data_IF_900562850971
#
_entry.id   IF_900562850971
#
_cell.length_a   1.000
_cell.length_b   1.000
_cell.length_c   1.000
_cell.angle_alpha   90.00
_cell.angle_beta   90.00
_cell.angle_gamma   90.00
#
_symmetry.space_group_name_H-M   'P 1'
#
loop_
_entity.id
_entity.type
_entity.pdbx_description
1 polymer ?
#
# COMPACT_ATOMS: atom_id res chain seq x y z
N UNK A 1 -20.71 -3.38 27.08
CA UNK A 1 -21.00 -1.86 27.28
C UNK A 1 -20.14 -0.80 27.84
N UNK A 2 -18.93 -0.85 27.64
CA UNK A 2 -18.14 0.55 28.19
C UNK A 2 -19.01 1.50 29.10
N UNK A 3 -18.97 1.36 30.52
CA UNK A 3 -19.78 2.76 31.47
C UNK A 3 -18.89 3.85 31.72
N UNK A 4 -19.60 5.29 31.88
CA UNK A 4 -18.22 6.06 31.90
C UNK A 4 -17.97 5.83 32.99
N UNK A 5 -18.45 5.68 34.02
CA UNK A 5 -17.33 5.87 35.71
C UNK A 5 -16.79 4.20 35.26
N UNK A 6 -16.49 3.50 34.42
CA UNK A 6 -15.53 2.27 34.17
C UNK A 6 -13.92 2.81 33.32
N UNK A 7 -14.47 4.23 32.94
CA UNK A 7 -13.08 4.65 31.87
C UNK A 7 -11.98 5.37 32.76
N UNK A 8 -10.81 5.62 32.13
CA UNK A 8 -9.70 5.87 32.16
C UNK A 8 -10.29 8.10 32.59
N UNK A 9 -9.68 8.66 32.68
CA UNK A 9 -9.17 9.97 32.51
C UNK A 9 -9.51 10.47 30.85
N UNK A 10 -8.48 9.88 30.05
CA UNK A 10 -8.12 9.90 28.71
C UNK A 10 -10.03 9.71 27.92
N UNK A 11 -10.24 8.36 28.19
CA UNK A 11 -11.38 7.92 27.80
C UNK A 11 -12.78 8.71 27.68
N UNK A 12 -12.86 9.33 29.36
CA UNK A 12 -13.67 9.99 29.66
C UNK A 12 -13.60 11.89 29.22
N UNK A 13 -12.32 12.14 28.91
CA UNK A 13 -11.98 13.19 28.05
C UNK A 13 -12.71 12.94 26.40
N UNK A 14 -12.43 11.92 26.33
CA UNK A 14 -13.01 11.58 24.53
C UNK A 14 -14.17 11.41 24.27
N UNK A 15 -14.69 10.39 25.11
CA UNK A 15 -16.03 10.21 25.16
C UNK A 15 -16.93 12.05 25.25
N UNK A 16 -16.66 12.62 26.45
CA UNK A 16 -16.98 14.05 26.62
C UNK A 16 -17.07 15.07 25.37
N UNK A 17 -16.23 15.02 24.89
CA UNK A 17 -15.23 15.90 23.64
C UNK A 17 -16.22 15.36 22.61
N UNK A 18 -15.97 13.83 21.97
CA UNK A 18 -17.05 13.32 21.04
C UNK A 18 -18.97 13.27 21.47
N UNK A 19 -19.13 13.78 22.60
CA UNK A 19 -20.51 13.86 23.25
C UNK A 19 -20.88 15.12 22.76
N UNK A 20 -20.13 16.25 22.96
CA UNK A 20 -20.23 17.73 23.06
C UNK A 20 -19.97 18.27 21.75
N UNK A 21 -19.36 17.47 20.45
CA UNK A 21 -18.67 17.78 19.30
C UNK A 21 -20.07 18.05 18.11
N UNK A 22 -21.31 18.19 18.53
CA UNK A 22 -22.36 18.96 18.48
C UNK A 22 -22.62 20.43 18.09
N UNK A 23 -21.78 21.12 18.44
CA UNK A 23 -21.70 22.44 18.00
C UNK A 23 -20.74 22.85 17.03
N UNK A 24 -19.92 22.19 16.88
CA UNK A 24 -19.22 22.50 15.51
C UNK A 24 -19.55 21.73 14.17
N UNK A 25 -20.35 20.78 14.53
CA UNK A 25 -20.91 19.83 13.32
C UNK A 25 -19.39 18.92 12.43
N UNK A 26 -18.46 19.46 12.71
CA UNK A 26 -17.07 18.11 12.76
C UNK A 26 -16.23 17.90 14.31
N UNK A 27 -15.77 16.68 14.43
CA UNK A 27 -15.20 16.19 15.43
C UNK A 27 -13.76 15.76 14.90
N UNK A 28 -12.19 16.38 15.27
CA UNK A 28 -11.04 16.28 14.94
C UNK A 28 -10.60 16.39 15.94
N UNK A 29 -10.07 14.32 15.67
CA UNK A 29 -8.88 13.65 16.55
C UNK A 29 -7.98 13.21 16.08
N UNK A 30 -7.52 13.85 14.92
CA UNK A 30 -6.45 13.52 14.27
C UNK A 30 -4.89 13.42 14.97
N UNK A 31 -4.05 12.86 15.11
CA UNK A 31 -2.68 12.34 15.83
C UNK A 31 -2.71 12.35 17.15
N UNK A 32 -4.05 11.74 17.79
CA UNK A 32 -4.13 11.69 19.10
C UNK A 32 -3.91 10.35 20.20
N UNK A 33 -2.72 9.55 19.30
CA UNK A 33 -2.77 8.43 19.67
C UNK A 33 -3.99 7.38 20.47
N UNK A 34 -4.87 7.20 19.80
CA UNK A 34 -6.25 7.08 20.07
C UNK A 34 -5.89 5.17 19.73
N UNK A 35 -6.06 4.41 20.66
CA UNK A 35 -6.01 2.92 20.62
C UNK A 35 -7.86 2.81 20.59
N UNK A 36 -7.74 0.87 20.72
CA UNK A 36 -8.86 0.59 21.09
C UNK A 36 -9.75 1.28 21.81
N UNK A 37 -9.22 1.05 23.21
CA UNK A 37 -10.10 1.49 24.49
C UNK A 37 -10.70 2.73 23.98
N UNK A 38 -10.00 4.14 23.85
CA UNK A 38 -10.38 5.19 23.36
C UNK A 38 -11.59 5.12 22.29
N UNK A 39 -10.79 4.43 21.65
CA UNK A 39 -12.23 4.70 20.03
C UNK A 39 -13.24 3.58 21.07
N UNK A 40 -13.19 3.14 22.07
CA UNK A 40 -14.98 2.13 22.22
C UNK A 40 -15.54 3.11 23.54
N UNK A 41 -14.60 3.99 24.04
CA UNK A 41 -15.36 5.47 24.48
C UNK A 41 -15.81 6.30 23.57
N UNK A 42 -15.28 6.61 22.80
CA UNK A 42 -15.75 7.30 21.43
C UNK A 42 -16.69 6.93 20.82
N UNK A 43 -16.84 5.30 20.42
CA UNK A 43 -18.05 4.91 20.53
C UNK A 43 -19.22 4.78 21.15
N UNK A 44 -19.20 4.80 22.40
CA UNK A 44 -20.12 5.09 23.65
C UNK A 44 -21.19 6.46 23.45
N UNK A 45 -19.78 7.32 23.13
CA UNK A 45 -20.44 8.78 22.95
C UNK A 45 -21.17 8.78 21.77
N UNK A 46 -20.90 8.14 20.88
CA UNK A 46 -21.54 8.16 19.33
C UNK A 46 -22.87 7.80 19.59
N UNK A 47 -23.37 6.69 20.33
CA UNK A 47 -24.75 6.54 20.33
C UNK A 47 -25.58 7.02 21.13
N UNK A 48 -25.14 8.27 22.45
CA UNK A 48 -26.04 8.94 22.57
C UNK A 48 -25.60 10.35 21.88
N UNK A 49 -25.15 10.80 21.06
CA UNK A 49 -24.85 11.89 20.47
C UNK A 49 -25.85 11.63 18.68
N UNK A 50 -26.84 11.05 19.17
CA UNK A 50 -28.33 10.75 18.40
C UNK A 50 -29.24 11.96 18.60
N UNK A 51 -29.60 12.55 19.93
CA UNK A 51 -30.85 13.67 20.22
C UNK A 51 -30.31 14.90 21.17
N UNK A 52 -30.21 15.56 19.65
CA UNK A 52 -30.61 16.90 20.23
C UNK A 52 -31.00 18.22 19.17
N UNK A 53 -32.52 17.97 18.99
CA UNK A 53 -33.42 18.56 18.88
C UNK A 53 -33.85 19.87 19.75
N UNK A 54 -32.84 20.73 20.09
CA UNK A 54 -32.89 21.76 20.19
C UNK A 54 -32.50 22.79 19.24
N UNK A 55 -33.09 23.70 18.79
CA UNK A 55 -32.75 25.09 17.94
C UNK A 55 -31.15 25.30 17.83
N UNK A 56 -30.32 25.09 19.16
CA UNK A 56 -29.48 25.64 19.60
C UNK A 56 -28.37 25.02 19.39
N UNK A 57 -28.34 23.75 19.18
CA UNK A 57 -27.08 22.34 19.35
C UNK A 57 -27.06 21.90 17.85
N UNK A 58 -25.73 21.88 17.43
CA UNK A 58 -25.99 21.58 15.79
C UNK A 58 -25.60 20.06 16.42
N UNK A 59 -25.49 19.14 15.13
CA UNK A 59 -24.68 17.61 15.46
C UNK A 59 -24.06 17.36 14.50
N UNK A 60 -22.97 16.65 15.16
CA UNK A 60 -21.81 15.83 15.03
C UNK A 60 -21.90 15.12 12.71
N UNK A 61 -21.38 16.11 12.34
CA UNK A 61 -21.66 15.30 10.37
C UNK A 61 -20.29 14.65 9.98
N UNK A 62 -18.99 15.58 10.75
CA UNK A 62 -17.98 14.35 10.48
C UNK A 62 -16.94 14.39 11.54
N UNK A 63 -16.27 13.14 11.74
CA UNK A 63 -15.22 12.57 12.90
C UNK A 63 -14.10 12.18 11.96
N UNK A 64 -13.23 12.88 12.22
CA UNK A 64 -11.92 12.59 11.84
C UNK A 64 -11.09 12.20 12.81
N UNK A 65 -10.74 10.53 12.74
CA UNK A 65 -9.63 10.32 13.41
C UNK A 65 -8.38 9.71 12.93
N UNK A 66 -7.90 10.70 11.95
CA UNK A 66 -6.82 9.75 10.84
C UNK A 66 -5.43 10.07 11.77
N UNK A 67 -4.51 8.60 11.52
CA UNK A 67 -3.16 8.94 11.77
C UNK A 67 -3.19 8.69 13.51
N UNK A 68 -4.09 7.57 13.73
CA UNK A 68 -4.17 6.98 15.14
C UNK A 68 -3.37 5.62 15.68
N UNK A 69 -4.07 4.92 16.70
CA UNK A 69 -3.55 3.78 16.43
C UNK A 69 -5.21 2.72 16.80
N UNK A 70 -6.11 2.74 15.72
CA UNK A 70 -6.99 2.76 16.22
C UNK A 70 -7.11 1.00 15.29
N UNK A 71 -7.30 -0.26 15.63
CA UNK A 71 -7.39 -1.26 15.15
C UNK A 71 -8.31 -2.13 15.15
N UNK A 72 -8.88 -3.01 14.80
CA UNK A 72 -9.98 -4.08 14.66
C UNK A 72 -11.25 -3.62 15.33
N UNK A 73 -10.95 -3.67 16.91
CA UNK A 73 -11.42 -3.54 17.47
C UNK A 73 -12.04 -2.09 18.53
N UNK A 74 -11.13 -1.19 17.70
CA UNK A 74 -11.86 -0.04 18.09
C UNK A 74 -12.89 0.35 16.41
N UNK A 75 -12.34 -0.13 15.55
CA UNK A 75 -12.97 0.09 14.11
C UNK A 75 -14.37 -0.18 14.62
N UNK A 76 -14.67 -1.82 14.99
CA UNK A 76 -15.91 -2.41 15.33
C UNK A 76 -16.55 -1.62 16.32
N UNK A 77 -15.70 -0.87 17.25
CA UNK A 77 -17.17 -0.04 18.57
C UNK A 77 -17.29 1.24 17.78
N UNK A 78 -17.04 1.63 16.77
CA UNK A 78 -16.96 2.73 15.57
C UNK A 78 -18.50 2.20 14.61
N UNK A 79 -17.87 1.33 14.20
CA UNK A 79 -19.08 0.52 13.24
C UNK A 79 -19.81 0.52 14.15
N UNK A 80 -20.19 -0.33 15.21
CA UNK A 80 -21.40 -0.37 16.20
C UNK A 80 -22.25 1.08 16.51
N UNK A 81 -21.44 1.81 16.87
CA UNK A 81 -22.47 3.03 17.20
C UNK A 81 -22.97 3.69 15.80
N UNK A 82 -22.25 3.57 14.78
CA UNK A 82 -22.87 4.45 13.81
C UNK A 82 -24.16 3.17 12.98
N UNK A 83 -24.37 2.37 13.47
CA UNK A 83 -25.50 1.60 13.53
C UNK A 83 -26.64 2.62 13.88
N UNK A 84 -26.60 2.73 14.78
CA UNK A 84 -27.51 3.49 15.40
C UNK A 84 -27.29 5.58 15.47
N UNK A 85 -26.10 5.55 15.21
CA UNK A 85 -25.98 7.19 15.22
C UNK A 85 -25.81 7.47 13.82
N UNK A 86 -27.42 8.55 13.17
CA UNK A 86 -27.80 8.94 12.09
C UNK A 86 -27.17 10.50 11.74
N UNK A 87 -26.67 10.77 12.63
CA UNK A 87 -26.04 11.90 12.45
C UNK A 87 -24.72 12.72 11.77
N UNK A 88 -23.85 11.24 12.02
CA UNK A 88 -22.63 11.18 11.07
C UNK A 88 -22.47 11.04 9.69
N UNK A 89 -22.04 12.03 8.81
CA UNK A 89 -22.13 11.72 7.51
C UNK A 89 -20.89 11.11 6.36
N UNK A 90 -19.53 11.58 7.17
CA UNK A 90 -18.21 11.45 6.58
C UNK A 90 -17.37 10.69 7.99
N UNK A 91 -16.56 9.91 7.69
CA UNK A 91 -16.32 8.87 8.88
C UNK A 91 -14.60 9.35 8.00
N UNK A 92 -13.42 9.80 8.46
CA UNK A 92 -12.33 9.57 8.06
C UNK A 92 -11.44 8.69 9.28
N UNK A 93 -10.52 7.60 9.01
CA UNK A 93 -10.11 6.72 10.32
C UNK A 93 -8.85 6.54 9.24
N UNK A 94 -8.27 6.98 8.26
CA UNK A 94 -6.95 7.40 7.43
C UNK A 94 -6.12 7.02 8.47
N UNK A 95 -4.43 6.53 8.15
CA UNK A 95 -3.53 6.34 9.03
C UNK A 95 -3.53 5.48 10.35
N UNK A 96 -4.14 4.46 10.35
CA UNK A 96 -4.60 3.72 11.26
C UNK A 96 -4.16 2.01 11.38
N UNK A 97 -4.54 0.89 12.54
CA UNK A 97 -4.14 -0.12 11.94
C UNK A 97 -5.55 -1.14 11.95
N UNK A 98 -6.59 -0.92 10.79
CA UNK A 98 -7.61 -1.43 10.47
C UNK A 98 -7.38 -2.38 9.63
N UNK A 99 -7.42 -3.95 9.67
CA UNK A 99 -7.69 -4.81 9.35
C UNK A 99 -8.75 -5.03 8.35
N UNK A 100 -8.48 -6.74 7.69
CA UNK A 100 -10.17 -7.11 7.29
C UNK A 100 -10.81 -7.45 8.23
N UNK A 101 -11.35 -7.53 9.59
CA UNK A 101 -12.23 -7.84 10.29
C UNK A 101 -12.66 -6.43 10.93
N UNK A 102 -11.98 -5.45 11.22
CA UNK A 102 -12.09 -3.80 11.49
C UNK A 102 -13.12 -3.75 10.03
N UNK A 103 -12.58 -3.69 8.52
CA UNK A 103 -13.39 -3.12 7.64
C UNK A 103 -14.86 -4.38 7.35
N UNK A 104 -14.71 -6.24 7.83
CA UNK A 104 -15.40 -6.20 7.81
C UNK A 104 -16.97 -5.16 8.74
N UNK A 105 -16.55 -5.61 9.78
CA UNK A 105 -17.77 -4.50 10.83
C UNK A 105 -17.64 -3.19 10.16
N UNK A 106 -17.38 -2.63 9.63
CA UNK A 106 -17.61 -1.06 8.71
C UNK A 106 -18.74 -1.76 7.53
N UNK A 107 -18.17 -2.72 7.06
CA UNK A 107 -19.28 -3.61 6.03
C UNK A 107 -20.63 -3.86 6.77
N UNK A 108 -20.74 -3.99 7.76
CA UNK A 108 -21.71 -4.85 7.83
C UNK A 108 -22.77 -3.13 8.68
N UNK A 109 -22.02 -2.55 9.11
CA UNK A 109 -22.68 -1.12 9.02
C UNK A 109 -23.28 -0.12 8.21
N UNK A 110 -22.58 -0.39 7.10
CA UNK A 110 -22.74 0.10 5.62
C UNK A 110 -24.53 -0.39 4.92
N UNK A 111 -24.31 -1.68 5.23
CA UNK A 111 -25.78 -2.65 5.47
C UNK A 111 -27.22 -1.77 5.63
N UNK A 112 -26.65 -1.09 6.98
CA UNK A 112 -28.14 -0.28 7.45
C UNK A 112 -27.56 1.06 7.62
N UNK A 113 -26.73 1.69 7.94
CA UNK A 113 -26.42 3.20 7.69
C UNK A 113 -26.54 3.40 6.57
N UNK A 114 -27.71 4.70 6.33
CA UNK A 114 -28.00 4.93 5.25
C UNK A 114 -28.01 6.57 5.00
N UNK A 115 -26.88 7.11 6.55
CA UNK A 115 -26.01 8.55 6.51
C UNK A 115 -25.18 9.01 6.22
N UNK A 116 -24.36 7.97 6.10
CA UNK A 116 -22.58 8.28 5.51
C UNK A 116 -22.82 7.76 3.88
N UNK A 117 -22.18 9.59 3.99
CA UNK A 117 -21.75 9.28 2.59
C UNK A 117 -20.21 9.67 1.71
N UNK A 118 -19.31 9.53 3.42
CA UNK A 118 -17.79 9.91 2.55
C UNK A 118 -17.60 8.88 3.62
N UNK A 119 -16.88 7.65 2.96
CA UNK A 119 -15.41 6.81 4.08
C UNK A 119 -14.58 6.98 3.52
N UNK A 120 -13.68 7.22 4.58
CA UNK A 120 -12.24 6.95 4.27
C UNK A 120 -11.56 6.11 5.36
N UNK A 121 -10.78 5.21 4.48
CA UNK A 121 -10.25 3.98 5.51
C UNK A 121 -8.76 3.92 4.69
N UNK A 122 -8.29 4.99 4.09
CA UNK A 122 -6.91 4.65 3.42
C UNK A 122 -5.97 4.74 4.58
N UNK A 123 -4.40 4.23 3.93
CA UNK A 123 -3.66 3.99 4.95
C UNK A 123 -3.87 3.12 6.46
N UNK A 124 -4.71 1.86 5.88
CA UNK A 124 -4.95 0.81 6.71
C UNK A 124 -4.06 -0.54 6.32
N UNK A 125 -4.21 -1.31 6.86
CA UNK A 125 -4.17 -2.84 6.61
C UNK A 125 -5.18 -3.66 5.93
N UNK A 126 -6.19 -2.99 5.03
CA UNK A 126 -7.23 -3.88 4.66
C UNK A 126 -6.54 -4.42 3.75
N UNK A 127 -6.94 -5.74 3.37
CA UNK A 127 -6.69 -7.12 2.25
C UNK A 127 -7.81 -6.96 1.36
N UNK A 128 -7.85 -7.79 0.50
CA UNK A 128 -8.96 -9.00 -0.24
C UNK A 128 -10.00 -8.74 0.49
N UNK A 129 -10.40 -9.60 1.84
CA UNK A 129 -11.08 -9.78 2.42
C UNK A 129 -12.25 -8.83 2.78
N UNK A 130 -11.41 -7.26 3.05
CA UNK A 130 -12.18 -6.45 4.01
C UNK A 130 -12.49 -5.89 2.70
N UNK A 131 -11.82 -5.49 1.57
CA UNK A 131 -12.58 -4.55 0.18
C UNK A 131 -13.51 -5.27 0.32
N UNK A 132 -13.79 -6.43 0.22
CA UNK A 132 -14.83 -7.62 -0.26
C UNK A 132 -16.03 -7.19 0.59
N UNK A 133 -15.57 -7.61 1.71
CA UNK A 133 -16.97 -7.25 2.60
C UNK A 133 -17.45 -5.98 2.49
N UNK A 134 -16.71 -4.55 2.42
CA UNK A 134 -17.12 -3.12 2.33
C UNK A 134 -17.91 -3.43 0.85
N UNK A 135 -17.47 -3.77 0.00
CA UNK A 135 -18.41 -3.73 -1.59
C UNK A 135 -19.37 -4.31 -1.73
N UNK A 136 -19.24 -5.67 -1.14
CA UNK A 136 -20.88 -6.38 -1.05
C UNK A 136 -21.68 -5.99 -0.11
N UNK A 137 -21.62 -4.55 0.57
CA UNK A 137 -22.19 -4.00 1.67
C UNK A 137 -22.71 -2.71 0.57
N UNK A 138 -21.62 -2.26 -0.10
CA UNK A 138 -21.66 -0.91 -1.15
C UNK A 138 -22.88 -1.31 -2.33
N UNK A 139 -23.09 -2.83 -2.87
CA UNK A 139 -23.77 -3.17 -3.56
C UNK A 139 -24.92 -2.54 -3.47
N UNK A 140 -25.74 -2.54 -1.82
CA UNK A 140 -27.28 -2.30 -1.54
C UNK A 140 -27.37 -0.75 -1.02
N UNK A 141 -25.69 -0.35 -0.58
CA UNK A 141 -25.86 1.07 0.30
C UNK A 141 -26.11 1.88 -0.56
N UNK A 142 -27.49 3.01 -0.13
CA UNK A 142 -28.10 4.18 -1.01
C UNK A 142 -27.52 5.27 -1.01
N UNK A 143 -26.25 5.50 -0.27
CA UNK A 143 -26.00 6.80 0.41
C UNK A 143 -24.64 6.92 0.10
N UNK A 144 -23.69 5.99 0.58
CA UNK A 144 -22.12 6.29 -0.10
C UNK A 144 -21.55 7.06 -1.54
N UNK A 145 -21.25 8.33 -1.69
CA UNK A 145 -20.48 8.63 -2.71
C UNK A 145 -19.36 8.63 -3.02
N UNK A 146 -18.19 8.84 -1.45
CA UNK A 146 -16.98 8.56 -1.79
C UNK A 146 -16.35 7.74 -1.07
N UNK A 147 -15.50 6.97 -1.54
CA UNK A 147 -14.42 5.58 -0.84
C UNK A 147 -13.21 6.28 -1.27
N UNK A 148 -12.07 5.97 -0.18
CA UNK A 148 -11.15 6.37 -0.38
C UNK A 148 -10.35 4.60 0.71
N UNK A 149 -9.79 3.92 -0.42
CA UNK A 149 -9.09 2.78 -0.01
C UNK A 149 -7.77 3.18 -0.70
N UNK A 150 -6.84 4.37 -0.50
CA UNK A 150 -5.63 4.30 -0.73
C UNK A 150 -5.11 3.94 0.14
N UNK A 151 -3.69 3.60 -0.05
CA UNK A 151 -3.03 2.73 0.23
C UNK A 151 -3.11 1.67 1.45
N UNK A 152 -3.51 0.57 0.90
CA UNK A 152 -4.03 -0.72 1.44
C UNK A 152 -3.32 -2.24 0.61
N UNK A 153 -3.65 -3.41 0.98
CA UNK A 153 -2.94 -4.55 0.86
C UNK A 153 -4.33 -4.91 -0.39
N UNK A 154 -5.21 -4.72 -1.60
CA UNK A 154 -5.88 -5.21 -1.93
C UNK A 154 -5.78 -5.23 -3.22
N UNK A 155 -5.83 -6.54 -3.83
CA UNK A 155 -5.76 -7.33 -4.96
C UNK A 155 -6.51 -6.98 -6.10
N UNK A 156 -6.42 -7.89 -7.16
CA UNK A 156 -7.15 -8.45 -8.52
C UNK A 156 -8.34 -9.25 -7.93
N UNK A 157 -8.00 -10.14 -7.08
CA UNK A 157 -9.32 -11.03 -6.58
C UNK A 157 -10.67 -10.06 -5.85
N UNK A 158 -10.18 -8.86 -4.88
CA UNK A 158 -10.92 -8.23 -4.72
C UNK A 158 -11.54 -6.83 -5.72
N UNK A 159 -10.29 -6.51 -6.64
CA UNK A 159 -10.52 -5.47 -8.01
C UNK A 159 -12.01 -6.18 -8.80
N UNK A 160 -12.44 -7.46 -8.93
CA UNK A 160 -13.15 -8.44 -9.23
C UNK A 160 -14.97 -8.23 -8.46
N UNK A 161 -14.99 -7.94 -7.27
CA UNK A 161 -16.15 -7.54 -6.43
C UNK A 161 -16.29 -5.79 -6.30
N UNK A 162 -15.49 -5.11 -6.43
CA UNK A 162 -15.72 -3.93 -6.69
C UNK A 162 -15.47 -3.52 -7.86
N UNK A 163 -15.65 -4.12 -8.98
CA UNK A 163 -16.43 -4.38 -10.44
C UNK A 163 -17.73 -4.68 -10.37
N UNK A 164 -17.78 -5.41 -9.57
CA UNK A 164 -19.25 -6.14 -9.47
C UNK A 164 -20.44 -5.04 -9.07
N UNK A 165 -19.58 -4.83 -7.44
CA UNK A 165 -20.41 -3.39 -7.25
C UNK A 165 -20.67 -2.17 -7.67
N UNK A 166 -19.42 -1.76 -8.24
CA UNK A 166 -19.86 -0.37 -9.33
C UNK A 166 -20.62 -1.23 -10.49
N UNK A 167 -20.93 -1.85 -11.06
CA UNK A 167 -22.07 -2.43 -12.17
C UNK A 167 -23.13 -2.12 -11.37
N UNK A 168 -23.60 -2.62 -9.85
CA UNK A 168 -25.04 -2.63 -9.33
C UNK A 168 -25.03 -1.09 -8.56
N UNK A 169 -24.10 -0.47 -8.00
CA UNK A 169 -24.41 0.60 -7.19
C UNK A 169 -24.74 2.16 -8.30
N UNK A 170 -25.17 2.67 -8.16
CA UNK A 170 -25.60 3.98 -9.21
C UNK A 170 -24.92 5.31 -7.92
N UNK A 171 -24.48 4.99 -6.95
CA UNK A 171 -24.25 6.27 -5.71
C UNK A 171 -22.88 6.40 -5.99
N UNK A 172 -21.79 6.08 -5.47
CA UNK A 172 -20.35 6.21 -5.52
C UNK A 172 -20.26 6.68 -6.60
N UNK A 173 -19.55 8.14 -6.55
CA UNK A 173 -19.44 9.16 -7.47
C UNK A 173 -17.63 9.37 -7.57
N UNK A 174 -17.34 9.48 -6.35
CA UNK A 174 -15.76 8.77 -6.67
C UNK A 174 -15.22 7.69 -5.65
N UNK A 175 -13.77 7.21 -6.47
CA UNK A 175 -13.48 5.81 -5.83
C UNK A 175 -11.53 6.07 -5.77
N UNK A 176 -11.17 5.60 -5.16
CA UNK A 176 -9.75 6.03 -5.07
C UNK A 176 -9.23 4.38 -3.86
N UNK A 177 -8.27 4.03 -5.05
CA UNK A 177 -7.58 2.71 -4.94
C UNK A 177 -5.62 2.78 -5.28
N UNK A 178 -5.48 4.14 -4.77
CA UNK A 178 -4.49 4.46 -5.41
C UNK A 178 -3.32 3.84 -4.33
N UNK A 179 -2.32 3.12 -4.77
CA UNK A 179 -0.63 2.51 -3.87
C UNK A 179 -1.60 0.90 -3.27
N UNK A 180 -2.26 -0.03 -4.19
CA UNK A 180 -2.78 -1.11 -3.97
C UNK A 180 -2.23 -1.86 -4.94
N UNK A 181 -2.82 -3.38 -4.98
CA UNK A 181 -1.64 -4.47 -6.11
C UNK A 181 -3.05 -5.23 -7.12
N UNK A 182 -4.17 -4.28 -7.39
CA UNK A 182 -4.99 -4.46 -8.77
C UNK A 182 -4.20 -5.23 -9.52
N UNK A 183 -3.43 -4.49 -10.02
CA UNK A 183 -2.51 -5.52 -11.22
C UNK A 183 -3.81 -5.16 -12.49
N UNK A 184 -3.30 -5.74 -13.47
CA UNK A 184 -3.51 -6.04 -14.94
C UNK A 184 -4.92 -6.63 -14.98
N UNK A 185 -5.19 -7.92 -14.13
CA UNK A 185 -6.52 -8.98 -13.55
C UNK A 185 -7.47 -7.62 -13.29
N UNK A 186 -7.63 -7.30 -12.28
CA UNK A 186 -7.96 -6.15 -11.50
C UNK A 186 -8.54 -5.21 -12.51
N UNK A 187 -7.37 -4.10 -12.94
CA UNK A 187 -7.42 -3.11 -14.26
C UNK A 187 -8.53 -3.68 -15.25
N UNK A 188 -8.66 -4.64 -15.63
CA UNK A 188 -9.80 -5.23 -16.59
C UNK A 188 -11.15 -5.06 -15.93
N UNK A 189 -11.37 -6.14 -14.93
CA UNK A 189 -12.57 -5.90 -14.24
C UNK A 189 -12.99 -4.87 -13.87
N UNK A 190 -12.65 -4.02 -13.71
CA UNK A 190 -12.57 -2.26 -13.32
C UNK A 190 -13.28 -2.03 -14.57
N UNK A 191 -12.23 -1.85 -15.63
CA UNK A 191 -12.92 -1.63 -17.08
C UNK A 191 -14.10 -1.97 -17.57
N UNK A 192 -14.73 -3.47 -17.17
CA UNK A 192 -15.97 -3.97 -17.82
C UNK A 192 -16.64 -3.62 -16.70
N UNK A 193 -16.45 -2.72 -15.65
CA UNK A 193 -17.74 -2.36 -14.60
C UNK A 193 -17.69 -1.04 -15.35
N UNK A 194 -16.61 0.28 -16.13
CA UNK A 194 -16.84 1.04 -16.33
C UNK A 194 -18.05 1.25 -17.29
N UNK A 195 -17.62 0.16 -18.56
CA UNK A 195 -18.69 0.39 -19.46
C UNK A 195 -20.16 0.11 -19.04
N UNK A 196 -20.49 -0.41 -17.98
CA UNK A 196 -22.05 -0.08 -17.50
C UNK A 196 -22.17 0.95 -16.41
N UNK A 197 -20.91 1.29 -15.60
CA UNK A 197 -21.61 2.22 -14.67
C UNK A 197 -22.47 3.35 -15.19
N UNK A 198 -22.97 4.25 -14.74
CA UNK A 198 -23.00 5.74 -14.95
C UNK A 198 -23.23 6.86 -13.95
N UNK A 199 -22.57 5.95 -12.68
CA UNK A 199 -22.25 7.27 -11.27
C UNK A 199 -21.00 7.73 -10.82
N UNK A 200 -20.13 6.56 -11.48
CA UNK A 200 -18.55 7.03 -11.41
C UNK A 200 -17.90 8.26 -11.88
N UNK A 201 -17.46 9.41 -11.37
CA UNK A 201 -17.33 10.41 -12.19
C UNK A 201 -15.31 10.76 -11.61
N UNK A 202 -14.75 10.34 -10.85
CA UNK A 202 -13.27 10.12 -10.58
C UNK A 202 -13.42 8.73 -10.03
N UNK A 203 -12.12 8.48 -10.57
CA UNK A 203 -11.33 6.92 -10.09
C UNK A 203 -9.75 7.17 -10.36
N UNK A 204 -9.39 6.76 -9.04
CA UNK A 204 -7.55 6.67 -9.01
C UNK A 204 -7.05 5.35 -8.75
N UNK A 205 -6.83 4.83 -9.80
CA UNK A 205 -6.01 3.51 -9.97
C UNK A 205 -4.31 3.62 -9.87
N UNK A 206 -3.79 4.74 -9.25
CA UNK A 206 -2.25 5.11 -9.67
C UNK A 206 -1.51 3.93 -8.21
N UNK A 207 -0.22 3.63 -9.19
CA UNK A 207 0.42 2.91 -8.50
C UNK A 207 0.17 1.69 -7.87
N UNK A 208 -0.62 0.89 -9.03
CA UNK A 208 -1.17 -0.31 -8.94
C UNK A 208 -0.72 -1.28 -9.78
N UNK A 209 0.24 -1.12 -10.31
CA UNK A 209 1.08 -2.14 -11.27
C UNK A 209 0.38 -2.95 -12.26
N UNK A 210 -0.43 -1.76 -13.13
CA UNK A 210 -1.19 -1.82 -14.14
C UNK A 210 -0.48 -1.82 -15.36
N UNK A 211 -0.11 -3.02 -16.03
CA UNK A 211 0.23 -3.20 -17.32
C UNK A 211 -0.70 -2.51 -18.64
N UNK A 212 -0.11 -2.65 -19.51
CA UNK A 212 -0.10 -2.89 -20.78
C UNK A 212 -1.88 -3.50 -20.89
N UNK A 213 -1.90 -4.37 -20.97
CA UNK A 213 -3.09 -4.83 -20.90
C UNK A 213 -4.41 -4.66 -20.17
N UNK A 214 -4.45 -3.94 -18.74
CA UNK A 214 -5.38 -3.31 -17.96
C UNK A 214 -5.22 -1.99 -18.47
N UNK A 215 -4.45 -1.40 -19.30
CA UNK A 215 -4.48 -0.20 -19.51
C UNK A 215 -5.17 0.04 -20.79
N UNK A 216 -5.22 -1.00 -22.06
CA UNK A 216 -6.29 -1.17 -22.78
C UNK A 216 -7.46 -1.49 -22.61
N UNK A 217 -7.18 -2.14 -21.52
CA UNK A 217 -9.21 -2.56 -21.26
C UNK A 217 -9.97 -1.69 -20.73
N UNK A 218 -8.72 -0.35 -19.78
CA UNK A 218 -9.33 0.99 -19.25
C UNK A 218 -9.36 2.00 -20.40
N UNK A 219 -9.02 1.95 -21.69
CA UNK A 219 -9.18 2.71 -23.33
C UNK A 219 -10.19 2.06 -23.75
N UNK A 220 -10.11 0.97 -23.79
CA UNK A 220 -11.65 0.78 -24.16
C UNK A 220 -12.96 0.80 -23.67
N UNK A 221 -12.75 0.88 -22.40
CA UNK A 221 -13.94 1.43 -21.40
C UNK A 221 -14.17 3.01 -21.45
N UNK A 222 -13.26 3.75 -21.57
CA UNK A 222 -13.16 5.32 -21.78
C UNK A 222 -13.70 5.57 -23.14
N UNK A 223 -14.22 4.85 -23.95
CA UNK A 223 -14.53 5.15 -25.31
C UNK A 223 -15.99 5.15 -25.51
N UNK A 224 -16.79 3.58 -24.37
CA UNK A 224 -18.27 4.23 -24.06
C UNK A 224 -18.56 4.69 -22.92
N UNK A 225 -17.78 5.06 -22.42
CA UNK A 225 -18.37 5.38 -20.56
C UNK A 225 -18.48 7.07 -20.90
N UNK A 226 -19.50 8.12 -20.85
CA UNK A 226 -19.54 8.94 -20.83
C UNK A 226 -20.07 9.68 -19.16
N UNK A 227 -19.91 9.18 -17.78
CA UNK A 227 -19.48 9.59 -16.91
C UNK A 227 -18.46 9.72 -15.98
N UNK A 228 -17.27 9.21 -16.53
CA UNK A 228 -15.83 9.55 -15.80
C UNK A 228 -15.20 10.65 -16.10
N UNK A 229 -14.85 11.59 -15.28
CA UNK A 229 -14.63 12.58 -15.68
C UNK A 229 -13.05 13.40 -15.28
N UNK A 230 -12.82 11.71 -14.25
CA UNK A 230 -11.22 12.01 -14.15
C UNK A 230 -10.78 10.72 -13.63
N UNK A 231 -9.50 10.28 -14.40
CA UNK A 231 -9.01 9.01 -14.16
C UNK A 231 -7.44 9.31 -13.62
N UNK A 232 -7.09 8.80 -12.70
CA UNK A 232 -5.74 8.88 -12.11
C UNK A 232 -4.49 7.46 -12.66
N UNK A 233 -3.91 7.16 -13.33
CA UNK A 233 -3.47 6.30 -13.46
C UNK A 233 -1.71 6.33 -13.37
N UNK A 234 -1.19 7.47 -12.76
CA UNK A 234 0.19 7.73 -12.61
C UNK A 234 0.72 6.36 -12.04
N UNK A 235 2.37 6.56 -12.37
CA UNK A 235 3.12 5.29 -11.56
C UNK A 235 2.50 3.75 -11.66
N UNK A 236 2.16 3.68 -12.72
CA UNK A 236 2.13 2.07 -12.92
C UNK A 236 2.97 1.54 -13.92
N UNK A 237 2.91 0.55 -14.63
CA UNK A 237 3.45 0.21 -15.71
C UNK A 237 3.03 -0.25 -17.05
N UNK A 238 2.42 1.05 -17.11
CA UNK A 238 1.87 0.82 -18.84
C UNK A 238 2.88 1.50 -19.73
N UNK A 239 3.05 0.68 -20.48
CA UNK A 239 3.69 0.63 -21.75
C UNK A 239 3.27 1.57 -22.78
N UNK A 240 4.14 2.43 -23.77
CA UNK A 240 3.83 3.17 -25.14
C UNK A 240 2.64 2.56 -25.25
N UNK A 241 2.48 1.44 -26.04
CA UNK A 241 0.68 1.39 -27.00
C UNK A 241 -0.50 1.48 -25.48
N UNK A 242 -0.09 1.04 -24.63
CA UNK A 242 -1.04 1.58 -23.22
C UNK A 242 -1.50 2.98 -23.16
N UNK A 243 -0.35 3.78 -23.45
CA UNK A 243 -0.57 5.05 -23.06
C UNK A 243 -0.85 5.91 -24.63
N UNK A 244 -0.61 5.19 -25.68
CA UNK A 244 -1.09 5.85 -26.89
C UNK A 244 -2.78 5.44 -27.07
N UNK A 245 -3.71 4.26 -26.46
CA UNK A 245 -4.39 3.85 -26.66
C UNK A 245 -5.50 4.86 -25.82
N UNK A 246 -5.26 4.95 -24.02
CA UNK A 246 -5.79 6.16 -23.09
C UNK A 246 -5.72 7.24 -23.69
N UNK A 247 -4.45 7.77 -24.56
CA UNK A 247 -4.87 9.32 -25.16
C UNK A 247 -5.62 9.44 -26.34
N UNK A 248 -5.56 8.22 -27.05
CA UNK A 248 -6.56 8.61 -28.05
C UNK A 248 -8.09 8.20 -27.64
N UNK A 249 -8.31 7.44 -26.72
CA UNK A 249 -9.49 6.85 -25.84
C UNK A 249 -10.32 8.57 -25.31
N UNK A 250 -9.23 9.37 -25.00
CA UNK A 250 -9.51 10.63 -24.25
C UNK A 250 -10.03 11.64 -25.22
N UNK A 251 -9.29 11.39 -26.80
CA UNK A 251 -9.71 12.46 -27.47
C UNK A 251 -10.76 12.24 -28.10
N UNK A 252 -11.30 11.38 -27.82
CA UNK A 252 -13.15 10.56 -28.05
C UNK A 252 -14.03 11.60 -27.32
N UNK A 253 -13.32 11.63 -25.89
CA UNK A 253 -14.49 12.42 -25.17
C UNK A 253 -13.49 13.50 -24.11
N UNK A 254 -13.68 14.95 -24.82
CA UNK A 254 -12.41 16.20 -24.77
C UNK A 254 -13.20 16.72 -22.83
N UNK A 255 -13.47 16.04 -22.19
CA UNK A 255 -13.81 16.34 -21.11
C UNK A 255 -13.35 15.37 -19.53
N UNK A 256 -12.45 14.56 -19.84
CA UNK A 256 -12.01 13.27 -19.05
C UNK A 256 -10.34 13.94 -18.62
N UNK A 257 -10.25 14.77 -17.25
CA UNK A 257 -8.97 14.95 -16.55
C UNK A 257 -8.28 13.17 -16.81
N UNK A 258 -7.35 13.01 -17.15
CA UNK A 258 -6.89 12.10 -17.28
C UNK A 258 -5.12 11.87 -17.16
N UNK A 259 -4.84 11.39 -15.85
CA UNK A 259 -3.37 11.28 -15.49
C UNK A 259 -2.87 10.21 -15.33
N UNK A 260 -1.55 9.83 -16.39
CA UNK A 260 -1.18 8.64 -17.17
C UNK A 260 0.35 8.89 -16.90
N UNK A 261 1.27 10.09 -16.24
CA UNK A 261 2.66 10.41 -16.02
C UNK A 261 3.31 9.37 -15.13
N UNK A 262 4.47 9.03 -15.19
CA UNK A 262 5.41 8.80 -14.18
C UNK A 262 4.95 7.16 -14.60
N UNK A 263 4.27 6.61 -15.46
CA UNK A 263 5.11 4.81 -15.94
C UNK A 263 6.30 4.31 -15.39
N UNK A 264 5.98 3.04 -14.99
CA UNK A 264 7.57 2.19 -14.49
C UNK A 264 7.32 1.27 -15.35
N UNK A 265 8.90 0.90 -16.29
CA UNK A 265 9.15 -0.07 -16.76
C UNK A 265 8.68 -1.18 -16.46
N UNK A 266 7.59 -1.63 -16.76
CA UNK A 266 7.12 -3.41 -16.79
C UNK A 266 8.14 -4.51 -15.97
N UNK A 267 9.20 -4.28 -16.44
CA UNK A 267 10.37 -5.34 -16.01
C UNK A 267 11.05 -4.85 -14.69
N UNK A 268 10.49 -3.75 -14.26
CA UNK A 268 10.87 -3.71 -12.92
C UNK A 268 10.42 -4.87 -11.40
N UNK A 269 9.45 -5.10 -11.87
CA UNK A 269 8.58 -6.05 -11.00
C UNK A 269 9.26 -7.49 -11.32
N UNK A 270 9.38 -7.70 -12.21
CA UNK A 270 10.34 -9.26 -12.48
C UNK A 270 11.88 -9.17 -11.90
N UNK A 271 12.42 -7.80 -11.82
CA UNK A 271 13.74 -7.82 -11.40
C UNK A 271 13.64 -8.17 -9.84
N UNK A 272 12.36 -8.00 -9.17
CA UNK A 272 12.53 -7.94 -7.71
C UNK A 272 13.17 -9.79 -7.32
N UNK A 273 14.25 -9.31 -5.90
CA UNK A 273 14.67 -10.41 -5.56
C UNK A 273 13.73 -11.84 -4.94
N UNK A 274 14.07 -12.54 -5.46
CA UNK A 274 13.56 -13.94 -5.37
C UNK A 274 13.71 -14.01 -3.60
N UNK A 275 12.74 -14.14 -2.88
CA UNK A 275 12.60 -15.22 -1.54
C UNK A 275 12.72 -16.61 -1.88
N UNK A 276 13.66 -16.98 -0.45
CA UNK A 276 13.89 -18.57 -0.55
C UNK A 276 12.56 -19.12 0.28
N UNK A 277 12.17 -20.48 -1.11
CA UNK A 277 10.60 -20.59 -0.26
C UNK A 277 11.40 -21.99 0.16
N UNK A 278 10.62 -22.75 1.02
CA UNK A 278 10.68 -23.97 1.59
C UNK A 278 11.43 -25.24 0.67
N UNK A 279 10.74 -24.86 -0.53
CA UNK A 279 11.00 -25.90 -1.34
C UNK A 279 12.68 -25.67 -1.98
N UNK A 280 12.88 -24.41 -2.32
CA UNK A 280 14.04 -24.05 -2.40
C UNK A 280 14.85 -24.11 -1.37
N UNK A 281 14.79 -24.49 -0.48
CA UNK A 281 15.76 -24.67 0.85
C UNK A 281 16.31 -26.59 1.02
N UNK A 282 14.64 -26.79 0.54
CA UNK A 282 14.92 -28.61 0.56
C UNK A 282 15.81 -28.97 -0.69
N UNK A 283 15.47 -28.36 -1.64
CA UNK A 283 16.16 -28.56 -2.91
C UNK A 283 17.96 -27.99 -3.34
N UNK A 284 17.82 -27.13 -2.20
CA UNK A 284 19.40 -26.86 -2.51
C UNK A 284 19.98 -27.88 -1.61
N UNK A 285 19.05 -27.92 -0.31
CA UNK A 285 19.73 -29.06 0.22
C UNK A 285 19.73 -30.59 -0.01
N UNK A 286 18.82 -31.23 -1.10
CA UNK A 286 19.37 -32.10 -2.01
C UNK A 286 20.01 -31.60 -3.16
N UNK A 287 20.66 -30.97 -3.53
CA UNK A 287 21.59 -31.14 -4.55
C UNK A 287 22.80 -31.16 -4.04
N UNK A 288 23.49 -30.25 -2.07
CA UNK A 288 24.11 -30.72 -1.53
C UNK A 288 24.67 -31.68 -1.31
N UNK A 289 23.41 -32.48 -1.09
CA UNK A 289 23.66 -34.15 -0.32
C UNK A 289 24.00 -35.20 -1.60
N UNK A 290 23.79 -34.93 -2.55
CA UNK A 290 24.11 -35.91 -3.86
C UNK A 290 23.83 -37.22 -3.50
N UNK A 291 22.38 -37.39 -3.90
CA UNK A 291 22.11 -38.70 -3.86
C UNK A 291 20.12 -38.98 -4.08
N UNK A 292 19.74 -39.64 -4.79
CA UNK A 292 18.60 -39.78 -5.40
C UNK A 292 17.92 -40.84 -4.50
N UNK A 293 18.55 -41.19 -3.13
CA UNK A 293 17.91 -42.08 -2.07
C UNK A 293 17.46 -41.38 -0.66
N UNK A 294 16.95 -40.46 -1.09
CA UNK A 294 16.34 -39.59 0.43
C UNK A 294 14.79 -39.46 0.42
N UNK A 295 14.08 -40.38 -0.34
CA UNK A 295 12.72 -40.62 -0.85
C UNK A 295 12.06 -40.80 0.60
N UNK A 296 12.61 -41.60 1.48
CA UNK A 296 12.16 -42.81 2.57
C UNK A 296 12.53 -42.46 4.16
N UNK A 297 13.88 -41.57 4.71
CA UNK A 297 14.55 -41.32 5.96
C UNK A 297 13.86 -40.26 6.45
N UNK A 298 13.11 -40.77 7.88
CA UNK A 298 12.95 -40.01 8.49
C UNK A 298 13.66 -39.95 9.61
N UNK A 299 14.73 -39.93 9.80
CA UNK A 299 15.80 -39.44 11.08
C UNK A 299 16.72 -37.97 10.34
N UNK A 300 17.16 -37.74 11.42
CA UNK A 300 17.78 -36.48 11.46
C UNK A 300 18.99 -35.30 10.12
N UNK A 301 18.37 -34.95 9.78
CA UNK A 301 19.31 -34.31 8.74
C UNK A 301 21.14 -34.18 8.77
N UNK A 302 22.06 -34.57 8.19
CA UNK A 302 23.45 -33.97 8.46
C UNK A 302 23.62 -32.68 8.28
N UNK A 303 24.26 -32.16 9.14
CA UNK A 303 24.60 -30.35 9.33
C UNK A 303 26.27 -30.00 8.12
N UNK A 304 25.21 -29.48 7.08
CA UNK A 304 26.54 -28.90 6.27
C UNK A 304 26.81 -28.24 6.48
N UNK A 305 28.73 -28.31 6.08
CA UNK A 305 29.30 -27.32 6.51
C UNK A 305 29.19 -25.85 6.09
N UNK A 306 28.94 -24.85 7.46
CA UNK A 306 28.23 -23.51 7.10
C UNK A 306 29.00 -22.96 5.80
N UNK A 307 30.14 -23.12 5.18
CA UNK A 307 31.09 -22.09 4.15
C UNK A 307 30.71 -22.95 3.16
N UNK A 308 30.24 -24.11 3.00
CA UNK A 308 29.45 -24.35 1.19
C UNK A 308 28.12 -24.28 1.45
N UNK A 309 26.99 -24.25 2.23
CA UNK A 309 25.78 -23.72 2.26
C UNK A 309 25.54 -22.38 2.15
N UNK A 310 26.45 -21.64 2.85
CA UNK A 310 26.62 -19.97 2.14
C UNK A 310 26.98 -19.92 0.79
N UNK A 311 28.02 -20.76 0.16
CA UNK A 311 28.31 -19.85 -1.21
C UNK A 311 27.08 -20.25 -2.27
N UNK A 312 26.22 -21.45 -1.91
CA UNK A 312 25.18 -21.84 -2.99
C UNK A 312 24.04 -21.06 -2.78
N UNK A 313 23.68 -20.65 -1.51
CA UNK A 313 22.93 -19.32 -1.31
C UNK A 313 23.43 -18.27 -1.98
N UNK A 314 24.86 -17.55 -1.84
CA UNK A 314 25.36 -16.31 -2.34
C UNK A 314 25.20 -16.75 -3.85
N UNK A 315 24.73 -17.37 -4.32
CA UNK A 315 25.34 -17.92 -5.88
C UNK A 315 24.16 -18.04 -6.75
N UNK A 316 23.09 -18.41 -5.72
CA UNK A 316 21.66 -18.47 -6.08
C UNK A 316 20.78 -16.97 -5.71
N UNK A 317 21.26 -16.18 -5.21
CA UNK A 317 20.77 -14.74 -4.99
C UNK A 317 19.47 -15.04 -3.96
N UNK A 318 18.92 -16.06 -3.32
CA UNK A 318 18.03 -16.31 -2.41
C UNK A 318 17.68 -15.49 -1.26
N UNK A 319 16.55 -14.80 -0.94
CA UNK A 319 16.67 -13.70 0.13
C UNK A 319 15.60 -14.49 1.40
N UNK A 320 16.19 -15.22 2.68
CA UNK A 320 15.28 -15.58 3.64
C UNK A 320 14.05 -13.92 4.09
N UNK A 321 14.85 -13.34 4.54
CA UNK A 321 14.33 -11.69 4.52
C UNK A 321 14.78 -10.46 3.66
N UNK A 322 13.62 -9.60 3.51
CA UNK A 322 13.95 -8.66 2.47
C UNK A 322 13.56 -6.90 2.83
N UNK A 323 14.63 -5.95 3.14
CA UNK A 323 13.67 -4.93 3.73
C UNK A 323 13.77 -4.30 2.42
N UNK A 324 13.12 -3.15 2.22
CA UNK A 324 13.13 -2.42 1.32
C UNK A 324 12.30 -1.25 1.21
N UNK A 325 13.04 -0.16 0.58
CA UNK A 325 11.88 1.16 0.52
C UNK A 325 10.60 1.21 -0.52
N UNK A 326 10.11 1.96 -0.15
CA UNK A 326 8.93 2.86 -0.88
C UNK A 326 9.64 3.12 -2.59
N UNK A 327 8.73 3.47 -3.68
CA UNK A 327 9.59 3.87 -5.02
C UNK A 327 9.75 5.71 -4.28
N UNK A 328 11.01 6.29 -4.90
CA UNK A 328 11.01 7.58 -4.51
C UNK A 328 11.75 8.53 -5.41
N UNK A 329 11.13 9.59 -6.03
CA UNK A 329 11.53 10.37 -7.08
C UNK A 329 12.56 11.22 -6.59
N UNK A 330 13.56 11.07 -7.03
CA UNK A 330 14.98 12.40 -7.31
C UNK A 330 14.83 13.34 -8.33
N UNK A 331 14.38 14.37 -7.70
CA UNK A 331 14.81 15.94 -8.82
C UNK A 331 15.60 16.18 -7.84
N UNK A 332 16.31 17.47 -9.18
CA UNK A 332 17.38 18.39 -8.79
C UNK A 332 17.11 19.43 -7.78
N UNK A 333 15.86 19.42 -7.52
CA UNK A 333 15.45 20.26 -6.38
C UNK A 333 15.71 19.39 -5.02
N UNK A 334 15.36 18.74 -5.04
CA UNK A 334 15.41 17.37 -3.84
C UNK A 334 17.23 17.35 -3.09
N UNK A 335 17.89 18.19 -3.27
CA UNK A 335 19.71 17.86 -3.05
C UNK A 335 19.10 17.13 -1.44
N UNK A 336 19.87 15.96 -1.11
CA UNK A 336 20.14 15.75 0.07
C UNK A 336 19.01 14.00 0.73
N UNK A 337 18.46 13.95 -0.23
CA UNK A 337 16.65 12.63 -0.37
C UNK A 337 18.13 11.28 -0.99
N UNK A 338 18.23 10.60 -0.14
CA UNK A 338 18.59 9.19 0.00
C UNK A 338 17.62 8.29 -0.03
N UNK A 339 17.56 6.83 -0.80
CA UNK A 339 17.06 5.43 -0.26
C UNK A 339 17.58 4.93 0.92
N UNK A 340 16.81 5.01 2.32
CA UNK A 340 17.45 4.25 3.49
C UNK A 340 16.71 3.01 3.86
N UNK A 341 17.33 2.29 3.58
CA UNK A 341 16.70 0.79 4.53
C UNK A 341 17.52 0.39 5.81
N UNK A 342 16.66 0.66 6.95
CA UNK A 342 16.97 0.37 8.12
C UNK A 342 16.69 -1.29 8.81
N UNK A 343 17.55 -1.74 8.84
CA UNK A 343 17.82 -2.88 9.14
C UNK A 343 17.11 -3.36 10.51
N UNK A 344 16.46 -4.64 10.47
CA UNK A 344 15.44 -5.29 11.99
C UNK A 344 16.27 -5.18 13.08
N UNK A 345 15.94 -4.81 13.86
CA UNK A 345 16.41 -5.06 15.95
C UNK A 345 16.76 -6.97 16.25
N UNK A 346 16.46 -8.07 14.95
CA UNK A 346 17.09 -9.07 15.07
C UNK A 346 18.29 -9.52 14.56
N UNK A 347 19.11 -10.47 14.69
CA UNK A 347 19.99 -11.24 14.30
C UNK A 347 20.02 -11.12 13.07
N UNK A 348 20.79 -9.91 12.04
CA UNK A 348 20.51 -9.91 10.21
C UNK A 348 21.86 -10.26 10.24
N UNK A 349 22.04 -10.84 9.11
CA UNK A 349 22.82 -11.23 8.10
C UNK A 349 22.73 -10.68 6.86
N UNK A 350 23.42 -9.09 6.04
CA UNK A 350 23.30 -9.09 4.88
C UNK A 350 23.76 -10.08 3.85
N UNK A 351 23.00 -10.16 3.72
CA UNK A 351 23.63 -10.87 1.89
C UNK A 351 23.44 -10.65 0.59
N UNK A 352 23.04 -9.63 0.40
CA UNK A 352 22.83 -8.63 -1.00
C UNK A 352 22.30 -7.57 -0.50
N UNK A 353 22.42 -6.24 -1.81
CA UNK A 353 22.23 -5.03 -1.86
C UNK A 353 21.64 -4.88 -2.94
N UNK A 354 20.14 -4.85 -3.57
CA UNK A 354 19.55 -4.57 -4.91
C UNK A 354 19.49 -3.25 -5.41
N UNK A 355 19.86 -2.47 -5.95
CA UNK A 355 19.30 -1.23 -6.49
C UNK A 355 18.64 -1.44 -7.62
N UNK A 356 17.33 -0.92 -7.93
CA UNK A 356 16.33 -0.91 -9.04
C UNK A 356 16.38 1.15 -9.72
N UNK A 357 16.89 1.00 -10.71
CA UNK A 357 16.74 2.57 -11.38
C UNK A 357 15.99 2.43 -12.85
N UNK A 358 14.45 2.93 -12.93
CA UNK A 358 14.58 3.52 -14.24
C UNK A 358 15.15 4.73 -14.65
N UNK A 359 16.53 4.83 -15.83
CA UNK A 359 17.01 5.59 -16.18
C UNK A 359 15.97 6.00 -17.49
N UNK A 360 15.16 7.19 -17.79
CA UNK A 360 14.57 8.21 -18.67
C UNK A 360 15.38 8.74 -19.50
N UNK A 361 16.48 8.66 -19.43
CA UNK A 361 17.70 9.79 -20.13
C UNK A 361 18.62 8.53 -20.07
N UNK A 362 19.64 8.96 -21.33
CA UNK A 362 20.98 8.32 -21.77
C UNK A 362 21.88 8.58 -20.84
N UNK A 363 21.94 8.02 -19.58
CA UNK A 363 23.32 8.56 -18.75
C UNK A 363 24.16 7.49 -18.51
N UNK A 364 24.66 7.33 -19.12
CA UNK A 364 25.63 6.00 -19.46
C UNK A 364 26.53 5.96 -18.14
N UNK A 365 26.81 7.15 -17.03
CA UNK A 365 27.83 7.76 -16.09
C UNK A 365 27.76 7.78 -14.75
N UNK A 366 26.27 7.52 -14.46
CA UNK A 366 25.93 7.98 -13.05
C UNK A 366 25.82 6.50 -12.37
N UNK A 367 26.56 6.60 -11.75
CA UNK A 367 27.01 5.60 -10.83
C UNK A 367 26.15 5.67 -9.01
N UNK A 368 25.92 5.02 -8.07
CA UNK A 368 25.24 5.35 -7.02
C UNK A 368 26.27 4.97 -6.05
N UNK A 369 26.09 6.11 -4.92
CA UNK A 369 26.67 5.80 -3.55
C UNK A 369 26.11 4.89 -2.74
N UNK A 370 26.61 3.89 -2.28
CA UNK A 370 26.20 2.95 -1.05
C UNK A 370 26.87 3.06 -0.06
N UNK A 371 26.33 3.71 1.29
CA UNK A 371 26.72 4.35 2.21
C UNK A 371 26.38 3.73 3.34
N UNK A 372 26.79 2.58 4.21
CA UNK A 372 26.57 1.87 5.77
C UNK A 372 27.14 2.45 6.55
N UNK A 373 25.71 3.29 6.84
CA UNK A 373 25.60 4.04 8.34
C UNK A 373 25.27 3.12 9.32
N UNK A 374 26.46 3.21 10.94
CA UNK A 374 25.79 3.08 12.25
C UNK A 374 24.52 3.29 12.79
N UNK A 375 23.96 3.12 14.04
CA UNK A 375 22.76 3.18 14.54
C UNK A 375 23.02 5.10 15.10
N UNK A 376 24.23 5.49 15.26
CA UNK A 376 24.81 6.61 15.44
C UNK A 376 24.82 7.80 14.40
N UNK A 377 24.30 6.89 13.51
CA UNK A 377 24.86 7.74 11.52
C UNK A 377 25.90 8.01 11.35
N UNK A 378 27.16 7.49 11.76
CA UNK A 378 28.62 7.52 11.33
C UNK A 378 28.68 6.57 10.13
N UNK A 379 29.10 6.74 8.81
CA UNK A 379 29.66 6.07 7.90
C UNK A 379 30.75 4.88 8.26
N UNK A 380 29.88 3.90 8.11
CA UNK A 380 30.99 2.55 7.71
C UNK A 380 31.75 1.92 7.15
N UNK A 381 31.23 2.46 5.90
CA UNK A 381 31.58 1.72 4.54
C UNK A 381 30.99 2.44 3.68
N UNK A 382 31.59 2.72 2.31
CA UNK A 382 31.23 3.45 1.16
C UNK A 382 31.30 2.69 -0.03
N UNK A 383 31.14 2.54 -1.09
CA UNK A 383 31.29 2.16 -2.19
C UNK A 383 30.02 2.47 -3.26
N UNK A 384 31.43 3.15 -4.59
CA UNK A 384 30.54 3.96 -5.83
C UNK A 384 30.18 2.38 -6.46
N UNK A 385 28.55 2.41 -6.84
CA UNK A 385 28.37 0.95 -7.76
C UNK A 385 27.58 1.52 -9.17
N UNK A 386 28.19 0.84 -9.98
CA UNK A 386 27.69 0.92 -11.63
C UNK A 386 26.91 -0.04 -12.13
N UNK A 387 25.93 0.45 -12.46
CA UNK A 387 24.81 -0.19 -12.61
C UNK A 387 25.00 -0.87 -14.14
N UNK A 388 24.37 -2.31 -13.94
CA UNK A 388 24.09 -2.80 -15.62
C UNK A 388 23.00 -2.30 -15.89
N UNK A 389 22.82 -2.24 -17.25
CA UNK A 389 21.69 -2.37 -17.71
C UNK A 389 20.93 -3.50 -17.81
N UNK A 390 19.53 -3.70 -18.02
CA UNK A 390 19.11 -4.88 -18.03
C UNK A 390 17.64 -4.99 -19.13
N UNK A 391 17.39 -3.34 -19.36
CA UNK A 391 16.95 -3.66 -20.76
C UNK A 391 17.39 -1.54 -21.22
N UNK A 392 17.04 -0.77 -22.08
CA UNK A 392 16.75 0.13 -22.43
C UNK A 392 16.65 1.21 -21.58
N UNK A 393 15.94 1.12 -20.24
CA UNK A 393 16.08 1.84 -19.10
C UNK A 393 16.15 1.59 -18.36
N UNK A 394 16.23 0.15 -17.52
CA UNK A 394 16.22 -0.16 -16.41
C UNK A 394 17.70 -0.56 -16.06
N UNK A 395 18.08 -0.15 -14.53
CA UNK A 395 19.41 -0.53 -14.36
C UNK A 395 19.20 -1.20 -13.06
N UNK A 396 19.99 -2.56 -12.61
CA UNK A 396 20.38 -3.09 -12.15
C UNK A 396 21.68 -2.92 -10.82
N UNK A 397 21.40 -3.14 -9.83
CA UNK A 397 23.04 -2.98 -9.11
C UNK A 397 22.39 -4.15 -8.40
N UNK A 398 23.62 -5.45 -7.88
CA UNK A 398 23.43 -6.44 -6.90
C UNK A 398 24.80 -6.17 -6.24
N UNK A 399 24.79 -6.14 -4.97
CA UNK A 399 26.02 -6.10 -4.03
C UNK A 399 26.08 -7.02 -3.19
N UNK A 400 26.78 -7.81 -3.47
CA UNK A 400 26.89 -9.13 -2.46
C UNK A 400 27.97 -9.44 -1.78
N UNK A 401 28.43 -10.36 -0.94
CA UNK A 401 29.07 -10.46 0.40
C UNK A 401 31.24 -10.93 -0.21
N UNK A 402 30.69 -11.09 -1.69
CA UNK A 402 31.74 -11.78 -2.68
C UNK A 402 32.13 -10.65 -2.98
N UNK A 403 31.96 -9.66 -3.63
CA UNK A 403 32.87 -8.57 -4.47
C UNK A 403 32.95 -7.42 -2.70
N UNK A 404 31.69 -7.52 -2.15
CA UNK A 404 31.92 -6.53 -1.00
C UNK A 404 31.91 -7.07 0.49
N UNK A 405 33.50 -7.96 1.02
CA UNK A 405 33.42 -8.84 2.77
C UNK A 405 32.49 -7.74 3.52
N UNK A 406 32.34 -6.55 3.77
CA UNK A 406 32.28 -5.72 4.24
C UNK A 406 30.44 -6.29 4.72
N UNK A 407 29.55 -6.50 4.07
CA UNK A 407 28.23 -6.49 4.13
C UNK A 407 27.97 -8.03 5.47
N UNK A 408 29.22 -8.52 5.55
CA UNK A 408 28.81 -9.80 6.73
C UNK A 408 28.85 -8.58 8.16
N UNK A 409 29.43 -8.09 8.26
CA UNK A 409 29.54 -7.23 9.15
C UNK A 409 28.35 -6.21 10.08
N UNK A 410 27.59 -6.16 9.07
CA UNK A 410 26.81 -4.55 9.04
C UNK A 410 25.52 -5.70 10.67
N UNK A 411 24.60 -4.98 11.08
CA UNK A 411 24.07 -5.17 12.83
C UNK A 411 23.00 -4.82 12.31
N UNK A 412 22.23 -5.16 13.33
CA UNK A 412 20.95 -4.64 13.00
C UNK A 412 20.62 -3.07 13.48
N UNK A 413 20.11 -2.70 13.30
CA UNK A 413 19.91 -0.94 13.14
C UNK A 413 20.65 -0.17 12.54
N UNK A 414 21.20 -0.68 11.71
CA UNK A 414 22.06 0.08 10.48
C UNK A 414 21.61 0.68 9.58
N UNK A 415 21.90 1.05 9.10
CA UNK A 415 21.12 2.18 8.00
C UNK A 415 22.10 1.72 6.40
N UNK A 416 21.54 0.85 5.52
CA UNK A 416 21.75 1.16 4.41
C UNK A 416 21.25 2.15 3.29
N UNK A 417 22.03 3.38 3.02
CA UNK A 417 21.90 4.28 2.17
C UNK A 417 22.34 4.06 0.66
N UNK A 418 21.46 4.87 0.16
CA UNK A 418 21.84 5.09 -1.29
C UNK A 418 21.53 6.04 -2.06
N UNK A 419 22.34 6.69 -2.64
CA UNK A 419 22.06 8.44 -3.07
C UNK A 419 22.98 8.52 -4.65
N UNK A 420 22.36 9.22 -5.47
CA UNK A 420 23.39 9.31 -7.09
C UNK A 420 24.74 9.92 -6.23
N UNK A 421 25.61 8.74 -7.46
CA UNK A 421 26.88 10.15 -7.02
C UNK A 421 27.16 10.90 -7.88
N UNK A 422 26.30 11.28 -8.47
CA UNK A 422 26.39 13.02 -9.39
C UNK A 422 25.14 13.24 -9.38
N UNK A 423 25.47 14.74 -9.29
CA UNK A 423 24.32 15.54 -9.32
C UNK A 423 23.34 15.29 -10.66
N UNK A 424 22.58 14.64 -10.90
CA UNK A 424 21.67 14.25 -12.37
C UNK A 424 20.13 14.97 -12.07
N UNK A 425 19.68 15.90 -12.97
CA UNK A 425 18.24 16.33 -12.83
C UNK A 425 17.73 14.77 -13.45
N UNK A 426 16.78 14.41 -12.81
CA UNK A 426 15.31 13.15 -13.15
C UNK A 426 15.80 12.30 -12.86
N UNK A 427 16.60 11.55 -11.52
CA UNK A 427 16.86 10.25 -11.85
C UNK A 427 15.72 9.70 -10.38
N UNK A 428 15.21 8.43 -10.66
CA UNK A 428 14.06 7.45 -10.39
C UNK A 428 14.85 5.75 -10.01
N UNK A 429 14.84 6.09 -8.59
CA UNK A 429 14.83 4.99 -8.18
C UNK A 429 13.83 4.21 -7.76
N UNK A 430 13.49 2.88 -8.71
CA UNK A 430 12.27 2.03 -8.55
C UNK A 430 12.08 1.72 -6.78
N UNK A 431 13.67 0.89 -6.35
CA UNK A 431 13.43 0.42 -5.52
C UNK A 431 14.56 0.21 -4.74
N UNK A 432 15.57 0.21 -3.47
CA UNK A 432 16.41 -0.64 -2.48
C UNK A 432 16.10 -1.51 -1.90
N UNK A 433 16.53 -2.82 -2.32
CA UNK A 433 16.22 -3.73 -1.37
C UNK A 433 17.64 -4.60 -0.80
N UNK A 434 17.43 -4.84 0.67
CA UNK A 434 18.44 -5.28 1.63
C UNK A 434 18.15 -6.82 1.77
N UNK A 435 18.48 -7.51 1.63
CA UNK A 435 18.53 -9.14 1.61
C UNK A 435 19.01 -9.63 2.63
N UNK A 436 18.51 -10.36 3.92
CA UNK A 436 19.27 -10.83 4.70
C UNK A 436 18.82 -12.51 4.99
N UNK A 437 19.05 -12.57 6.16
CA UNK A 437 19.29 -14.00 6.91
C UNK A 437 19.12 -14.03 8.27
#
# INVERSE_FOLDING_TARGET
MLSYQNMNENQRRLYDEAKEANRSGWLDLRHNEIGDAEAQAIAEALKVNTETNTILQGTLRSLMMCDNRIGDAGAQAIAEALKVNKSVITLYVEGNQIGDAGAQAIAETLKVNTTLTVLDVSDNQIGDAGAQAIFEAIKVNPTVTFIDLHTNEIGDAAAQVIAEALKLNKTVAKLRMDLNQIGDAGAQAIADALKANTSLTALSLGRNQIGTAGALAIAEALQVNKTLTSLYLQYNCIGNVGVEAIDEARKVHGTSEVSISDQINPLAFSLLPRLATAEDLQAVFCLLISGSELQDQSASLPVLPPELAERIMDEAHYFQGVQHTKRSQFSAAFFGLALNVTLPRNSVRVKSIQVLRDCRASLDEIAFDVNIRDDQGAVRYECAAKPAFVESTIQLVTICPASHPFLRQIRESWQVQVQPSKVSANLRFESLYVGYV
#
